data_IF_011132392306
#
_entry.id   IF_011132392306
#
_cell.length_a   1.000
_cell.length_b   1.000
_cell.length_c   1.000
_cell.angle_alpha   90.00
_cell.angle_beta   90.00
_cell.angle_gamma   90.00
#
_symmetry.space_group_name_H-M   'P 1'
#
loop_
_entity.id
_entity.type
_entity.pdbx_description
1 polymer ?
#
# COMPACT_ATOMS: atom_id res chain seq x y z
N UNK A 1 11.36 -0.21 -2.00
CA UNK A 1 10.87 0.35 -1.15
C UNK A 1 9.85 0.00 -0.27
N UNK A 2 9.67 0.60 0.62
CA UNK A 2 8.33 -0.07 1.38
C UNK A 2 7.04 1.53 1.99
N UNK A 3 6.06 0.79 1.57
CA UNK A 3 4.58 1.64 2.13
C UNK A 3 3.57 0.68 3.08
N UNK A 4 3.40 1.39 4.07
CA UNK A 4 2.62 0.59 5.48
C UNK A 4 1.71 1.48 5.69
N UNK A 5 0.33 0.92 5.48
CA UNK A 5 -0.80 1.51 5.86
C UNK A 5 -1.64 0.93 6.23
N UNK A 6 -2.23 1.86 7.88
CA UNK A 6 -3.51 1.13 8.61
C UNK A 6 -4.21 0.88 7.91
N UNK A 7 -4.68 -0.32 8.00
CA UNK A 7 -6.38 -0.08 7.67
C UNK A 7 -7.10 -1.08 8.99
N UNK A 8 -8.83 -0.90 9.01
CA UNK A 8 -9.53 -1.61 10.21
C UNK A 8 -9.17 -2.63 10.37
N UNK A 9 -9.36 -3.53 11.50
CA UNK A 9 -9.17 -4.88 11.91
C UNK A 9 -10.76 -5.60 11.16
N UNK A 10 -11.39 -4.68 11.40
CA UNK A 10 -12.85 -5.13 10.50
C UNK A 10 -12.86 -5.58 8.92
N UNK A 11 -11.95 -4.65 8.53
CA UNK A 11 -11.82 -5.05 7.26
C UNK A 11 -10.63 -5.87 6.60
N UNK A 12 -10.13 -6.88 7.37
CA UNK A 12 -9.20 -7.86 7.12
C UNK A 12 -10.00 -9.21 6.11
N UNK A 13 -10.81 -9.08 6.01
CA UNK A 13 -11.46 -10.24 5.10
C UNK A 13 -11.59 -9.91 3.95
N UNK A 14 -11.50 -8.48 3.41
CA UNK A 14 -11.29 -7.47 2.37
C UNK A 14 -10.17 -8.07 2.21
N UNK A 15 -8.86 -7.97 2.80
CA UNK A 15 -7.61 -8.12 2.34
C UNK A 15 -7.23 -8.86 1.08
N UNK A 16 -7.46 -10.42 1.19
CA UNK A 16 -7.06 -11.06 0.07
C UNK A 16 -7.21 -10.35 -1.38
N UNK A 17 -8.56 -9.72 -2.20
CA UNK A 17 -8.95 -9.05 -2.94
C UNK A 17 -8.27 -7.42 -3.36
N UNK A 18 -7.58 -6.79 -2.39
CA UNK A 18 -7.05 -5.68 -2.31
C UNK A 18 -5.71 -5.88 -2.37
N UNK A 19 -4.88 -7.07 -1.79
CA UNK A 19 -3.44 -7.08 -1.96
C UNK A 19 -3.01 -7.61 -3.52
N UNK A 20 -4.20 -8.81 -4.23
CA UNK A 20 -3.91 -9.11 -5.73
C UNK A 20 -3.76 -7.90 -6.25
N UNK A 21 -4.70 -6.89 -6.17
CA UNK A 21 -5.12 -5.72 -7.15
C UNK A 21 -3.94 -4.46 -6.80
N UNK A 22 -3.56 -4.74 -5.80
CA UNK A 22 -2.08 -4.19 -5.03
C UNK A 22 -1.06 -4.38 -6.04
N UNK A 23 -0.93 -5.57 -5.77
CA UNK A 23 0.53 -6.22 -5.98
C UNK A 23 0.53 -6.10 -7.98
N UNK A 24 -0.98 -6.33 -9.02
CA UNK A 24 -1.32 -6.09 -9.96
C UNK A 24 -0.75 -4.84 -10.49
N UNK A 25 -1.12 -3.54 -10.00
CA UNK A 25 -1.16 -2.13 -10.08
C UNK A 25 0.05 -1.89 -10.07
N UNK A 26 1.42 -2.84 -8.48
CA UNK A 26 2.62 -2.33 -8.78
C UNK A 26 3.25 -2.91 -9.73
N UNK A 27 3.29 -4.41 -10.22
CA UNK A 27 3.49 -5.01 -11.62
C UNK A 27 3.65 -3.95 -13.05
N UNK A 28 2.69 -3.02 -12.70
CA UNK A 28 2.06 -2.46 -14.13
C UNK A 28 2.84 -1.39 -14.04
N UNK A 29 3.22 -0.71 -12.62
CA UNK A 29 4.09 0.81 -12.87
C UNK A 29 4.97 1.02 -13.57
N UNK A 30 5.26 1.65 -14.18
CA UNK A 30 6.31 1.64 -14.87
C UNK A 30 7.72 2.15 -14.29
N UNK A 31 7.73 2.57 -12.80
CA UNK A 31 8.44 2.74 -11.93
C UNK A 31 9.28 1.72 -11.06
N UNK A 32 8.54 0.74 -11.41
CA UNK A 32 8.41 -0.52 -10.45
C UNK A 32 9.59 -1.67 -11.15
N UNK A 33 10.81 -1.85 -10.83
CA UNK A 33 11.72 -2.69 -11.08
C UNK A 33 11.40 -4.46 -10.74
N UNK A 34 10.96 -5.27 -11.99
CA UNK A 34 10.86 -6.49 -12.01
C UNK A 34 11.95 -7.44 -12.24
N UNK A 35 12.91 -7.18 -12.46
CA UNK A 35 14.31 -8.05 -12.65
C UNK A 35 15.04 -8.30 -10.95
N UNK A 36 14.43 -8.53 -10.16
CA UNK A 36 15.10 -8.62 -8.62
C UNK A 36 13.91 -9.50 -8.16
N UNK A 37 13.25 -8.68 -7.01
CA UNK A 37 12.53 -9.79 -6.65
C UNK A 37 10.77 -9.22 -6.97
N UNK A 38 9.85 -9.56 -7.03
CA UNK A 38 8.71 -9.05 -7.70
C UNK A 38 7.67 -8.39 -6.38
N UNK A 39 6.98 -7.57 -6.72
CA UNK A 39 6.57 -6.30 -6.18
C UNK A 39 5.44 -7.78 -4.86
N UNK A 40 5.33 -7.14 -3.62
CA UNK A 40 4.92 -8.14 -2.39
C UNK A 40 3.60 -7.00 -2.13
N UNK A 41 2.10 -7.01 -1.49
CA UNK A 41 1.39 -6.49 -0.60
C UNK A 41 0.90 -7.81 0.58
N UNK A 42 0.83 -7.45 1.83
CA UNK A 42 0.54 -8.36 3.45
C UNK A 42 0.17 -7.91 3.73
N UNK A 43 -0.44 -8.23 4.34
CA UNK A 43 -1.06 -7.68 6.45
C UNK A 43 0.33 -8.63 7.26
N UNK A 44 0.83 -6.92 7.61
CA UNK A 44 2.25 -7.43 8.22
C UNK A 44 2.28 -7.02 10.00
N UNK A 45 1.01 -6.36 10.47
CA UNK A 45 0.53 -6.19 12.13
C UNK A 45 -0.60 -6.21 12.06
N UNK A 46 -1.39 -7.12 13.02
CA UNK A 46 -2.97 -6.97 13.64
C UNK A 46 -2.77 -6.48 15.19
N UNK A 47 -3.50 -5.41 15.57
CA UNK A 47 -4.18 -5.11 16.75
C UNK A 47 -5.42 -4.68 16.85
N UNK A 48 -5.48 -4.67 18.30
CA UNK A 48 -7.03 -4.75 18.38
C UNK A 48 -7.81 -4.30 17.59
N UNK A 49 -7.76 -2.92 17.16
CA UNK A 49 -8.66 -2.00 16.01
C UNK A 49 -7.64 -1.61 14.55
N UNK A 50 -6.86 -2.33 14.24
CA UNK A 50 -6.29 -2.16 12.53
C UNK A 50 -5.35 -3.00 12.65
N UNK A 51 -5.36 -3.10 11.66
CA UNK A 51 -4.12 -4.16 10.34
C UNK A 51 -3.40 -2.88 10.25
N UNK A 52 -2.21 -3.65 9.65
CA UNK A 52 -1.44 -3.01 8.83
C UNK A 52 -0.78 -3.69 7.93
N UNK A 53 -1.00 -3.35 6.36
CA UNK A 53 -1.13 -3.71 5.13
C UNK A 53 0.26 -2.87 4.33
N UNK A 54 1.04 -3.87 4.56
CA UNK A 54 2.53 -3.14 4.29
C UNK A 54 2.84 -3.62 2.23
N UNK A 55 2.94 -2.73 1.87
CA UNK A 55 3.69 -3.50 0.60
C UNK A 55 5.00 -2.71 0.34
N UNK A 56 5.98 -3.61 -0.22
CA UNK A 56 7.34 -3.75 -0.51
C UNK A 56 7.75 -3.54 -1.98
N UNK A 57 8.53 -3.06 -3.22
CA UNK A 57 8.69 -3.41 -4.22
C UNK A 57 10.02 -2.58 -4.45
N UNK A 58 10.35 -3.58 -5.72
CA UNK A 58 11.83 -3.00 -6.19
C UNK A 58 11.43 -1.30 -6.86
N UNK A 59 12.42 -0.10 -6.93
CA UNK A 59 12.04 0.84 -7.91
C UNK A 59 12.98 0.44 -9.09
N UNK A 60 12.87 0.96 -10.22
CA UNK A 60 13.57 1.58 -11.17
C UNK A 60 14.71 2.65 -10.73
N UNK A 61 16.16 2.37 -10.90
CA UNK A 61 17.22 3.40 -10.61
C UNK A 61 16.99 4.86 -10.69
N UNK A 62 15.98 5.59 -10.27
CA UNK A 62 15.58 6.91 -10.52
C UNK A 62 16.59 7.80 -9.89
N UNK A 63 16.59 9.24 -9.84
CA UNK A 63 17.07 10.39 -9.93
C UNK A 63 16.78 10.44 -8.21
N UNK A 64 17.63 10.55 -7.31
CA UNK A 64 17.27 10.91 -5.99
C UNK A 64 16.48 11.76 -5.74
N UNK A 65 16.27 12.93 -6.58
CA UNK A 65 15.31 14.21 -6.47
C UNK A 65 13.62 13.35 -7.30
N UNK A 66 13.59 12.51 -7.94
CA UNK A 66 12.46 11.77 -8.48
C UNK A 66 12.17 10.73 -7.48
N UNK A 67 12.89 10.15 -6.59
CA UNK A 67 12.31 9.01 -5.68
C UNK A 67 11.14 9.54 -4.70
N UNK A 68 11.14 10.81 -4.24
CA UNK A 68 9.98 11.17 -3.61
C UNK A 68 8.11 11.22 -4.28
N UNK A 69 8.74 11.48 -5.37
CA UNK A 69 7.87 12.05 -6.48
C UNK A 69 7.38 10.27 -6.61
N UNK A 70 7.95 9.44 -6.89
CA UNK A 70 8.19 8.14 -7.33
C UNK A 70 6.83 7.45 -6.04
N UNK A 71 7.52 7.64 -4.97
CA UNK A 71 6.81 6.93 -3.73
C UNK A 71 5.35 7.52 -3.57
N UNK A 72 5.60 8.95 -3.82
CA UNK A 72 4.48 9.95 -3.73
C UNK A 72 3.18 9.40 -4.90
N UNK A 73 3.28 8.97 -5.62
CA UNK A 73 2.36 8.39 -6.92
C UNK A 73 1.76 6.96 -6.77
N UNK A 74 3.30 6.11 -5.93
CA UNK A 74 2.35 4.60 -5.48
C UNK A 74 1.72 4.85 -4.66
N UNK A 75 2.40 5.75 -3.90
CA UNK A 75 1.01 5.92 -2.41
C UNK A 75 -0.44 6.40 -2.92
N UNK A 76 -0.14 7.42 -3.76
CA UNK A 76 -1.99 8.21 -4.42
C UNK A 76 -2.37 6.52 -5.35
N UNK A 77 -1.88 6.23 -6.09
CA UNK A 77 -2.29 4.12 -6.66
C UNK A 77 -2.90 3.63 -5.41
N UNK A 78 -1.92 3.55 -4.43
CA UNK A 78 -2.88 2.34 -3.75
C UNK A 78 -3.96 3.17 -2.81
N UNK A 79 -3.93 4.33 -2.48
CA UNK A 79 -5.07 4.80 -1.95
C UNK A 79 -6.18 5.07 -2.99
N UNK A 80 -5.95 4.81 -3.87
CA UNK A 80 -7.32 4.64 -4.91
C UNK A 80 -7.55 3.49 -5.11
N UNK A 81 -6.31 2.48 -5.03
CA UNK A 81 -7.37 0.38 -5.24
C UNK A 81 -8.33 0.89 -3.71
N UNK A 82 -7.63 1.41 -2.81
CA UNK A 82 -8.01 0.63 -1.43
C UNK A 82 -9.65 1.46 -1.52
N UNK A 83 -9.86 3.09 -2.18
CA UNK A 83 -11.04 3.34 -2.03
C UNK A 83 -11.84 2.31 -2.77
N UNK A 84 -11.64 2.02 -4.04
CA UNK A 84 -12.36 1.11 -5.05
C UNK A 84 -13.19 0.15 -4.39
N UNK A 85 -12.14 -0.88 -3.27
CA UNK A 85 -12.47 -1.90 -2.41
C UNK A 85 -13.59 -1.39 -1.69
N UNK A 86 -13.67 0.15 -1.07
CA UNK A 86 -14.80 0.79 0.04
C UNK A 86 -13.80 0.53 1.25
N UNK A 87 -12.60 0.63 1.19
CA UNK A 87 -12.03 1.35 2.47
C UNK A 87 -12.06 2.22 2.86
N UNK A 88 -12.56 2.86 4.01
CA UNK A 88 -12.48 3.93 4.37
C UNK A 88 -11.60 4.26 5.38
N UNK A 89 -10.27 5.12 5.05
CA UNK A 89 -9.62 5.34 5.59
C UNK A 89 -9.86 6.71 6.70
N UNK A 90 -10.13 6.01 8.31
CA UNK A 90 -10.44 6.45 9.00
C UNK A 90 -9.58 7.62 9.17
N UNK A 91 -10.17 8.73 9.44
CA UNK A 91 -9.52 10.08 9.71
C UNK A 91 -8.75 10.12 11.43
N UNK A 92 -7.55 10.03 11.26
CA UNK A 92 -7.01 10.15 12.58
C UNK A 92 -7.53 11.54 13.36
N UNK A 93 -9.02 11.60 13.97
CA UNK A 93 -9.19 12.13 14.77
C UNK A 93 -10.40 11.43 15.34
N UNK A 94 -9.55 11.41 16.44
CA UNK A 94 -10.61 10.66 17.92
C UNK A 94 -8.62 10.27 18.91
N UNK A 95 -7.65 10.43 18.86
CA UNK A 95 -6.58 10.25 19.74
C UNK A 95 -6.74 11.69 21.12
N UNK A 96 -7.80 11.79 21.48
CA UNK A 96 -8.22 12.68 22.75
C UNK A 96 -9.27 12.45 23.05
N UNK A 97 -9.45 11.90 24.46
CA UNK A 97 -9.63 12.02 25.77
C UNK A 97 -8.62 11.55 26.73
#
# INVERSE_FOLDING_TARGET
MTIKIPIPADDTDKAPGIINDIESMLRSNPNVFLGKEPPHCFLSRTENSSAELTLECNLKNTNYQELPFTKSDIFLQTLQTLKEHGFLLKKEDDAKI
#
